data_IF_257810681121
#
_entry.id   IF_257810681121
#
_cell.length_a   1.000
_cell.length_b   1.000
_cell.length_c   1.000
_cell.angle_alpha   90.00
_cell.angle_beta   90.00
_cell.angle_gamma   90.00
#
_symmetry.space_group_name_H-M   'P 1'
#
loop_
_entity.id
_entity.type
_entity.pdbx_description
1 polymer ?
#
# COMPACT_ATOMS: atom_id res chain seq x y z
N UNK A 1 17.16 -13.48 53.83
CA UNK A 1 17.92 -13.69 52.66
C UNK A 1 17.12 -13.99 51.40
N UNK A 2 15.96 -14.73 51.50
CA UNK A 2 14.89 -15.10 50.85
C UNK A 2 14.63 -13.52 49.50
N UNK A 3 14.26 -12.13 50.26
CA UNK A 3 13.55 -11.27 49.61
C UNK A 3 14.79 -10.69 48.81
N UNK A 4 15.37 -11.14 49.45
CA UNK A 4 17.25 -10.22 48.53
C UNK A 4 17.33 -10.87 47.20
N UNK A 5 17.70 -12.56 47.35
CA UNK A 5 17.37 -13.28 45.79
C UNK A 5 16.21 -12.85 45.30
N UNK A 6 14.97 -12.81 45.75
CA UNK A 6 13.90 -12.83 44.91
C UNK A 6 13.72 -11.18 44.22
N UNK A 7 13.94 -10.70 44.75
CA UNK A 7 14.34 -9.36 44.26
C UNK A 7 15.58 -9.18 43.23
N UNK A 8 16.59 -9.96 43.25
CA UNK A 8 17.91 -9.83 42.29
C UNK A 8 16.80 -10.87 41.03
N UNK A 9 16.34 -11.86 41.57
CA UNK A 9 15.84 -12.69 40.42
C UNK A 9 14.79 -11.44 39.31
N UNK A 10 13.97 -10.61 40.06
CA UNK A 10 12.76 -9.90 39.50
C UNK A 10 13.60 -8.60 38.95
N UNK A 11 14.63 -8.48 39.43
CA UNK A 11 15.13 -7.12 38.63
C UNK A 11 15.85 -7.72 37.17
N UNK A 12 16.67 -8.41 37.10
CA UNK A 12 17.39 -9.00 36.67
C UNK A 12 16.25 -9.18 35.18
N UNK A 13 15.34 -10.54 35.44
CA UNK A 13 13.97 -10.08 34.82
C UNK A 13 13.59 -9.48 33.71
N UNK A 14 13.11 -8.68 34.53
CA UNK A 14 12.30 -7.07 34.04
C UNK A 14 13.90 -6.67 33.24
N UNK A 15 14.93 -6.51 33.71
CA UNK A 15 15.93 -6.14 33.12
C UNK A 15 16.42 -6.65 31.51
N UNK A 16 15.81 -8.17 31.10
CA UNK A 16 15.90 -8.91 29.94
C UNK A 16 14.68 -8.59 29.35
N UNK A 17 13.55 -8.63 30.14
CA UNK A 17 12.42 -8.50 29.46
C UNK A 17 12.51 -6.90 29.06
N UNK A 18 13.15 -5.80 29.41
CA UNK A 18 12.93 -4.62 28.90
C UNK A 18 13.67 -4.39 27.84
N UNK A 19 14.80 -5.20 27.71
CA UNK A 19 15.83 -5.07 26.90
C UNK A 19 15.11 -5.70 25.35
N UNK A 20 14.69 -6.96 25.39
CA UNK A 20 13.82 -7.81 24.52
C UNK A 20 13.00 -6.70 23.73
N UNK A 21 12.17 -5.82 24.46
CA UNK A 21 10.68 -5.37 24.10
C UNK A 21 11.87 -4.11 23.43
N UNK A 22 12.36 -2.92 23.84
CA UNK A 22 13.71 -2.25 22.95
C UNK A 22 13.97 -2.68 21.66
N UNK A 23 14.36 -4.45 22.00
CA UNK A 23 15.07 -4.80 20.47
C UNK A 23 14.01 -5.33 19.53
N UNK A 24 12.89 -5.36 20.27
CA UNK A 24 11.45 -5.50 19.32
C UNK A 24 11.37 -4.39 18.85
N UNK A 25 10.90 -3.30 19.50
CA UNK A 25 10.67 -2.20 19.14
C UNK A 25 11.46 -1.62 18.05
N UNK A 26 13.07 -1.98 18.16
CA UNK A 26 14.27 -1.06 17.15
C UNK A 26 13.83 -1.71 15.96
N UNK A 27 14.12 -3.43 16.29
CA UNK A 27 13.87 -3.96 15.01
C UNK A 27 12.46 -3.48 13.77
N UNK A 28 11.39 -3.34 14.70
CA UNK A 28 9.84 -2.85 14.08
C UNK A 28 10.72 -1.29 13.30
N UNK A 29 11.31 -0.17 13.91
CA UNK A 29 11.43 0.72 13.28
C UNK A 29 12.33 0.42 12.04
N UNK A 30 12.87 0.08 12.46
CA UNK A 30 14.09 -0.24 10.84
C UNK A 30 13.73 -1.00 9.83
N UNK A 31 12.89 -1.72 10.42
CA UNK A 31 11.75 -2.43 9.26
C UNK A 31 10.69 -1.60 8.75
N UNK A 32 10.49 -0.95 9.40
CA UNK A 32 9.34 0.82 8.58
C UNK A 32 10.48 1.39 8.05
N UNK A 33 11.89 1.82 8.65
CA UNK A 33 12.39 2.69 7.59
C UNK A 33 12.89 1.97 6.19
N UNK A 34 13.17 0.29 6.09
CA UNK A 34 13.40 0.02 5.35
C UNK A 34 12.37 -0.12 4.12
N UNK A 35 10.93 -0.19 4.25
CA UNK A 35 9.70 -0.19 3.76
C UNK A 35 9.61 1.44 2.87
N UNK A 36 9.98 2.53 3.64
CA UNK A 36 9.63 3.16 3.36
C UNK A 36 10.92 3.75 2.65
N UNK A 37 11.83 3.54 2.75
CA UNK A 37 13.47 3.15 1.70
C UNK A 37 13.35 2.79 0.38
N UNK A 38 12.60 1.63 0.51
CA UNK A 38 12.13 0.79 -0.61
C UNK A 38 11.32 0.95 -1.77
N UNK A 39 10.23 1.52 -0.79
CA UNK A 39 8.46 1.99 -1.13
C UNK A 39 9.21 3.03 -2.22
N UNK A 40 10.11 3.90 -2.14
CA UNK A 40 10.44 5.08 -3.03
C UNK A 40 11.00 5.33 -3.77
N UNK A 41 11.59 3.93 -3.91
CA UNK A 41 12.63 3.75 -4.66
C UNK A 41 11.81 2.50 -6.20
N UNK A 42 10.86 1.96 -5.78
CA UNK A 42 10.48 0.93 -6.61
C UNK A 42 9.73 1.82 -7.76
N UNK A 43 9.96 1.03 -8.85
CA UNK A 43 9.46 1.68 -10.37
C UNK A 43 8.10 2.49 -10.04
N UNK A 44 7.26 1.26 -9.34
CA UNK A 44 5.85 2.20 -9.47
C UNK A 44 5.56 3.69 -9.06
N UNK A 45 6.43 3.93 -8.54
CA UNK A 45 6.41 5.28 -7.87
C UNK A 45 7.23 6.39 -8.79
N UNK A 46 8.08 6.10 -9.75
CA UNK A 46 8.72 7.09 -10.75
C UNK A 46 7.98 7.22 -11.73
N UNK A 47 6.87 6.88 -12.26
CA UNK A 47 6.01 7.04 -12.90
C UNK A 47 4.62 6.92 -12.43
N UNK A 48 4.09 7.82 -11.86
CA UNK A 48 2.85 7.92 -11.30
C UNK A 48 1.70 8.54 -12.49
N UNK A 49 0.89 8.24 -12.24
CA UNK A 49 -0.40 8.74 -13.16
C UNK A 49 -0.30 10.16 -13.28
N UNK A 50 -0.24 11.31 -12.50
CA UNK A 50 -0.19 12.35 -12.56
C UNK A 50 0.84 13.12 -13.39
N UNK A 51 2.19 12.34 -13.27
CA UNK A 51 3.19 12.64 -13.55
C UNK A 51 2.89 12.63 -15.28
N UNK A 52 2.36 12.10 -16.39
CA UNK A 52 2.53 11.46 -17.49
C UNK A 52 0.97 11.54 -18.32
N UNK A 53 0.00 12.55 -17.24
CA UNK A 53 -1.29 13.33 -17.72
C UNK A 53 -1.25 13.45 -18.59
N UNK A 54 -1.97 14.08 -19.86
CA UNK A 54 -2.24 14.97 -20.88
C UNK A 54 -3.90 15.04 -20.85
N UNK A 55 -4.21 15.98 -21.89
CA UNK A 55 -5.49 16.08 -22.06
C UNK A 55 -5.61 15.28 -23.21
N UNK A 56 -4.65 15.17 -24.10
CA UNK A 56 -4.97 14.46 -25.20
C UNK A 56 -4.38 12.61 -25.08
N UNK A 57 -4.79 11.86 -24.72
CA UNK A 57 -4.42 10.80 -24.52
C UNK A 57 -3.01 10.30 -25.25
N UNK A 58 -3.38 10.61 -26.78
CA UNK A 58 -2.29 10.58 -28.11
C UNK A 58 -1.44 10.22 -27.45
N UNK A 59 -0.91 11.72 -26.67
CA UNK A 59 0.18 12.36 -26.24
C UNK A 59 0.92 11.77 -25.12
N UNK A 60 -0.06 10.56 -24.43
CA UNK A 60 0.93 10.30 -23.36
C UNK A 60 2.19 9.47 -23.48
N UNK A 61 3.05 9.65 -23.36
CA UNK A 61 4.35 9.22 -23.37
C UNK A 61 4.81 7.46 -22.26
N UNK A 62 4.25 6.97 -22.88
CA UNK A 62 4.24 5.54 -22.55
C UNK A 62 5.17 4.39 -22.49
N UNK A 63 6.47 5.33 -23.22
CA UNK A 63 7.37 4.12 -23.87
C UNK A 63 8.38 4.37 -22.61
N UNK A 64 8.73 4.91 -21.55
CA UNK A 64 8.96 4.99 -20.33
C UNK A 64 8.84 4.61 -19.10
N UNK A 65 7.44 3.73 -19.07
CA UNK A 65 6.46 2.94 -18.40
C UNK A 65 6.66 1.61 -19.10
N UNK A 66 6.80 1.50 -20.26
CA UNK A 66 6.47 0.25 -21.07
C UNK A 66 7.98 -0.54 -20.81
N UNK A 67 9.06 0.14 -21.01
CA UNK A 67 10.62 -0.27 -21.08
C UNK A 67 10.71 -0.71 -19.21
N UNK A 68 10.34 -0.41 -18.61
CA UNK A 68 10.08 -0.97 -17.03
C UNK A 68 9.29 -1.82 -16.81
N UNK A 69 8.88 -2.21 -17.77
CA UNK A 69 7.50 -3.43 -16.96
C UNK A 69 6.69 -3.16 -16.75
N UNK A 70 6.25 -2.05 -17.21
CA UNK A 70 4.62 -1.43 -16.87
C UNK A 70 3.53 -1.62 -17.75
N UNK A 71 2.50 -1.24 -17.76
CA UNK A 71 1.75 -1.07 -18.51
C UNK A 71 0.47 0.68 -18.62
N UNK A 72 0.38 0.78 -19.91
CA UNK A 72 -1.00 2.31 -19.68
C UNK A 72 -1.58 2.06 -20.25
N UNK A 73 -3.34 2.17 -19.85
CA UNK A 73 -4.34 1.79 -20.49
C UNK A 73 -5.14 3.24 -20.17
N UNK A 74 -6.67 3.55 -21.14
CA UNK A 74 -6.94 4.83 -21.73
C UNK A 74 -8.38 4.53 -21.14
N UNK A 75 -9.27 4.94 -20.31
CA UNK A 75 -10.95 4.48 -20.19
C UNK A 75 -11.26 5.71 -20.58
N UNK A 76 -12.20 6.02 -21.61
CA UNK A 76 -13.00 6.98 -22.05
C UNK A 76 -14.35 7.17 -21.22
N UNK A 77 -15.03 8.21 -20.99
CA UNK A 77 -16.47 8.36 -20.31
C UNK A 77 -16.98 7.00 -20.34
N UNK A 78 -17.29 6.69 -21.68
CA UNK A 78 -18.65 5.30 -21.95
C UNK A 78 -17.91 3.95 -21.29
N UNK A 79 -16.44 3.95 -20.66
CA UNK A 79 -16.42 2.54 -19.83
C UNK A 79 -15.42 1.55 -21.30
N UNK A 80 -14.94 2.77 -22.29
CA UNK A 80 -14.29 1.71 -23.18
C UNK A 80 -12.66 1.54 -23.15
N UNK A 81 -12.02 0.63 -23.52
CA UNK A 81 -9.92 1.04 -23.67
C UNK A 81 -10.19 1.50 -24.73
N UNK A 82 -9.48 2.74 -24.96
CA UNK A 82 -9.23 3.41 -26.23
C UNK A 82 -7.79 3.76 -26.66
N UNK A 83 -7.39 3.17 -25.39
CA UNK A 83 -5.89 2.87 -25.27
C UNK A 83 -4.81 1.62 -24.62
N UNK A 84 -3.84 1.13 -25.33
CA UNK A 84 -3.79 0.35 -24.42
C UNK A 84 -2.10 -0.05 -24.82
N UNK A 85 -1.27 0.23 -23.73
CA UNK A 85 0.56 -0.13 -24.40
C UNK A 85 0.80 -0.57 -23.20
N UNK A 86 1.88 -1.74 -23.53
CA UNK A 86 2.63 -2.44 -22.61
C UNK A 86 1.70 -3.59 -22.39
N UNK A 87 2.27 -3.64 -20.49
CA UNK A 87 1.24 -4.90 -19.60
C UNK A 87 -0.14 -4.26 -19.46
N UNK A 88 -0.89 -5.03 -20.16
CA UNK A 88 -2.60 -4.92 -20.11
C UNK A 88 -3.09 -6.16 -19.43
N UNK A 89 -3.61 -5.68 -18.24
CA UNK A 89 -4.04 -6.26 -16.98
C UNK A 89 -5.72 -6.44 -17.29
N UNK A 90 -6.56 -5.28 -17.80
CA UNK A 90 -7.40 -5.05 -17.90
C UNK A 90 -8.26 -6.18 -19.19
N UNK A 91 -7.42 -6.73 -20.04
CA UNK A 91 -8.35 -7.73 -21.08
C UNK A 91 -9.71 -7.67 -21.64
N UNK A 92 -10.12 -6.38 -21.84
CA UNK A 92 -10.83 -5.87 -21.86
C UNK A 92 -11.39 -4.67 -23.00
N UNK A 93 -12.24 -4.70 -23.77
CA UNK A 93 -12.32 -3.61 -24.53
C UNK A 93 -13.37 -2.57 -24.03
N UNK A 94 -14.17 -3.30 -23.28
CA UNK A 94 -14.99 -1.96 -22.52
C UNK A 94 -15.41 -2.57 -21.24
N UNK A 95 -15.77 -1.79 -20.10
CA UNK A 95 -16.71 -2.49 -19.09
C UNK A 95 -18.03 -2.02 -19.01
N UNK A 96 -19.19 -2.52 -18.06
CA UNK A 96 -20.05 -2.19 -17.61
C UNK A 96 -19.14 -1.28 -16.37
N UNK A 97 -20.56 -0.32 -15.98
CA UNK A 97 -19.98 0.45 -15.31
C UNK A 97 -20.07 -0.49 -13.31
N UNK A 98 -20.90 -1.25 -13.38
CA UNK A 98 -20.76 -1.90 -12.29
C UNK A 98 -18.82 -2.83 -12.50
N UNK A 99 -18.86 -3.31 -12.94
CA UNK A 99 -17.26 -3.64 -13.56
C UNK A 99 -16.62 -3.30 -13.32
N UNK A 100 -16.34 -1.82 -14.03
CA UNK A 100 -15.02 -0.95 -13.38
C UNK A 100 -15.16 0.15 -12.42
N UNK A 101 -16.36 0.00 -11.70
CA UNK A 101 -16.71 -0.25 -10.11
C UNK A 101 -16.09 -0.92 -9.32
N UNK A 102 -16.10 -1.78 -9.72
CA UNK A 102 -15.48 -3.45 -9.03
C UNK A 102 -14.14 -3.13 -8.94
N UNK A 103 -13.46 -2.70 -10.25
CA UNK A 103 -11.88 -2.84 -10.42
C UNK A 103 -11.40 -1.57 -9.84
N UNK A 104 -12.44 -0.63 -9.55
CA UNK A 104 -11.72 0.69 -8.95
C UNK A 104 -11.73 0.02 -7.58
N UNK A 105 -13.14 -0.54 -6.74
CA UNK A 105 -12.65 -1.05 -5.45
C UNK A 105 -11.12 -2.02 -5.13
N UNK A 106 -11.14 -3.31 -6.37
CA UNK A 106 -10.51 -3.99 -5.84
C UNK A 106 -8.77 -3.91 -6.21
N UNK A 107 -8.83 -2.59 -7.34
CA UNK A 107 -7.22 -2.41 -7.74
C UNK A 107 -6.27 -1.85 -6.60
N UNK A 108 -7.06 -1.08 -5.31
CA UNK A 108 -6.65 -0.57 -3.94
C UNK A 108 -6.50 -1.90 -3.08
N UNK A 109 -7.01 -2.64 -3.18
CA UNK A 109 -7.10 -3.84 -2.09
C UNK A 109 -5.88 -4.54 -1.74
N UNK A 110 -5.07 -5.47 -0.67
CA UNK A 110 -4.21 -5.95 0.00
C UNK A 110 -4.46 -7.07 -0.60
N UNK A 111 -2.88 -7.37 -1.12
CA UNK A 111 -2.61 -8.99 -1.76
C UNK A 111 -3.43 -8.70 -4.00
N UNK A 112 -3.47 -7.80 -4.14
CA UNK A 112 -3.44 -8.06 -5.90
C UNK A 112 -1.87 -7.84 -6.17
N UNK A 113 -1.94 -8.78 -7.30
CA UNK A 113 -0.65 -9.07 -8.07
C UNK A 113 0.24 -7.79 -9.09
N UNK A 114 -0.98 -7.06 -9.15
CA UNK A 114 -0.31 -5.65 -10.00
C UNK A 114 -0.90 -4.44 -8.63
N UNK A 115 0.47 -3.43 -8.70
CA UNK A 115 -0.18 -1.97 -8.52
C UNK A 115 -1.09 -1.33 -9.56
N UNK A 116 -1.91 -0.42 -9.38
CA UNK A 116 -3.05 0.52 -10.19
C UNK A 116 -2.71 1.95 -9.54
N UNK A 117 -2.03 2.78 -10.56
CA UNK A 117 -2.28 3.78 -10.03
C UNK A 117 -3.23 4.67 -11.09
N UNK A 118 -4.42 5.39 -10.86
CA UNK A 118 -5.51 5.52 -11.36
C UNK A 118 -5.40 7.19 -10.95
N UNK A 119 -5.96 7.69 -12.22
CA UNK A 119 -6.44 9.28 -12.51
C UNK A 119 -7.04 9.49 -13.02
N UNK A 120 -8.26 10.46 -12.88
CA UNK A 120 -8.98 10.70 -13.86
C UNK A 120 -8.71 12.39 -14.29
N UNK A 121 -8.84 12.46 -15.57
CA UNK A 121 -8.68 13.72 -16.11
C UNK A 121 -10.07 14.36 -16.57
N UNK A 122 -10.48 15.41 -15.80
CA UNK A 122 -12.08 16.22 -15.81
C UNK A 122 -12.18 16.76 -16.87
N UNK A 123 -11.13 17.56 -17.50
CA UNK A 123 -11.58 18.13 -18.54
C UNK A 123 -12.05 17.25 -20.12
N UNK A 124 -10.72 16.26 -20.12
CA UNK A 124 -10.70 15.64 -21.52
C UNK A 124 -11.50 14.52 -20.88
N UNK A 125 -11.97 13.85 -19.46
CA UNK A 125 -12.83 12.89 -19.44
C UNK A 125 -12.55 11.21 -19.82
N UNK A 126 -11.73 10.83 -19.17
CA UNK A 126 -10.75 9.80 -19.56
C UNK A 126 -10.69 9.56 -18.19
N UNK A 127 -10.10 7.99 -17.78
CA UNK A 127 -9.03 7.84 -16.43
C UNK A 127 -8.26 7.06 -17.15
N UNK A 128 -6.93 7.41 -16.54
CA UNK A 128 -5.57 7.27 -17.19
C UNK A 128 -4.95 5.70 -15.90
N UNK A 129 -4.85 4.53 -16.60
CA UNK A 129 -4.28 3.46 -15.41
C UNK A 129 -2.77 3.33 -15.82
N UNK A 130 -2.28 3.41 -14.97
CA UNK A 130 -0.51 3.07 -14.71
C UNK A 130 -1.05 1.91 -13.84
N UNK A 131 -0.17 0.77 -14.52
CA UNK A 131 -0.01 -0.87 -14.31
C UNK A 131 1.34 -1.05 -14.03
N UNK A 132 2.01 -1.66 -12.88
CA UNK A 132 2.89 -2.17 -12.61
C UNK A 132 2.99 -3.46 -12.11
N UNK A 133 3.72 -4.37 -12.19
CA UNK A 133 3.68 -5.71 -11.60
C UNK A 133 4.37 -5.51 -9.78
N UNK A 134 3.47 -6.14 -9.17
CA UNK A 134 3.68 -6.09 -7.80
C UNK A 134 5.41 -7.11 -7.88
N UNK A 135 6.54 -6.62 -7.61
CA UNK A 135 7.55 -7.70 -7.05
C UNK A 135 7.57 -8.46 -5.93
N UNK A 136 7.40 -6.91 -4.98
CA UNK A 136 7.40 -7.51 -3.32
C UNK A 136 6.45 -6.13 -2.78
N UNK A 137 5.88 -6.19 -1.54
CA UNK A 137 5.16 -5.76 -1.16
C UNK A 137 5.01 -6.29 1.05
N UNK A 138 5.10 -4.78 1.38
CA UNK A 138 5.73 -5.34 2.73
C UNK A 138 4.55 -4.03 3.77
N UNK A 139 3.51 -4.34 3.75
CA UNK A 139 2.78 -2.94 4.34
C UNK A 139 2.52 -3.34 5.96
N UNK A 140 3.19 -2.60 6.29
CA UNK A 140 3.51 -2.44 8.16
C UNK A 140 2.70 -1.12 8.79
N UNK A 141 0.99 -1.23 8.49
CA UNK A 141 0.81 0.08 9.28
C UNK A 141 0.42 0.11 10.39
N UNK A 142 0.33 0.90 11.48
CA UNK A 142 -0.31 1.02 12.23
C UNK A 142 -1.30 2.58 12.22
N UNK A 143 -2.59 2.21 12.19
CA UNK A 143 -3.25 3.20 12.36
C UNK A 143 -3.93 3.64 13.59
N UNK A 144 -4.38 4.63 14.07
CA UNK A 144 -4.88 5.25 14.96
C UNK A 144 -6.17 6.34 14.55
N UNK A 145 -7.23 6.55 14.91
CA UNK A 145 -7.98 7.22 14.49
C UNK A 145 -8.80 7.18 15.76
N UNK A 146 -8.48 8.65 15.92
CA UNK A 146 -8.90 9.51 17.29
C UNK A 146 -10.38 9.79 17.45
N UNK A 147 -11.00 9.98 16.00
CA UNK A 147 -12.65 9.81 16.09
C UNK A 147 -13.34 8.71 16.37
N UNK A 148 -12.28 7.50 16.02
CA UNK A 148 -13.21 6.30 16.34
C UNK A 148 -14.06 6.06 17.28
N UNK A 149 -14.82 5.57 17.13
CA UNK A 149 -15.90 5.04 18.56
C UNK A 149 -14.94 4.25 19.83
N UNK A 150 -15.59 5.14 21.20
CA UNK A 150 -14.02 4.37 22.16
C UNK A 150 -14.76 3.00 22.47
N UNK A 151 -15.71 2.51 22.04
CA UNK A 151 -16.42 0.64 22.20
C UNK A 151 -15.50 -0.14 21.91
N UNK A 152 -14.80 -0.06 20.22
CA UNK A 152 -14.07 -0.85 19.82
C UNK A 152 -12.63 -0.60 20.49
N UNK A 153 -11.73 0.45 21.02
CA UNK A 153 -10.34 1.01 21.97
C UNK A 153 -10.75 -0.52 23.06
N UNK A 154 -11.93 -0.40 23.33
CA UNK A 154 -11.57 -1.63 25.09
C UNK A 154 -11.20 -2.76 24.60
N UNK A 155 -11.76 -3.60 22.96
CA UNK A 155 -11.51 -4.15 22.60
C UNK A 155 -10.11 -4.55 22.62
N UNK A 156 -9.56 -3.86 21.82
CA UNK A 156 -7.92 -3.43 21.18
C UNK A 156 -7.47 -3.41 22.03
N UNK A 157 -7.51 -2.59 23.45
CA UNK A 157 -6.83 -2.70 24.14
C UNK A 157 -6.66 -3.61 25.20
N UNK A 158 -7.86 -4.50 25.67
CA UNK A 158 -7.90 -6.03 25.84
C UNK A 158 -6.94 -6.87 25.07
N UNK A 159 -6.89 -7.08 23.90
CA UNK A 159 -6.13 -8.35 23.04
C UNK A 159 -4.58 -7.75 23.40
N UNK A 160 -4.30 -6.64 23.29
CA UNK A 160 -2.82 -6.41 23.47
C UNK A 160 -2.37 -6.59 24.80
N UNK A 161 -3.29 -6.33 25.79
CA UNK A 161 -3.01 -6.26 27.32
C UNK A 161 -2.74 -7.80 27.76
N UNK A 162 -3.81 -8.90 26.76
CA UNK A 162 -3.36 -10.43 27.13
C UNK A 162 -2.32 -10.81 26.24
N UNK A 163 -1.94 -10.17 24.54
CA UNK A 163 -0.42 -10.40 24.54
C UNK A 163 0.71 -10.04 25.03
N UNK A 164 0.30 -9.14 25.62
CA UNK A 164 1.87 -8.84 26.44
C UNK A 164 2.22 -9.21 28.02
N UNK A 165 1.03 -9.66 28.38
CA UNK A 165 0.62 -10.42 29.47
C UNK A 165 1.14 -11.77 29.97
#
# INVERSE_FOLDING_TARGET
MKNKISHQFLLNYLTFFLMSLLAALFAYLLLSFADDVISKTLVKNRYPSELIMKDNYADIDAESVVEHGGGVQVINENYEVVYSKGLDTLGKKQFSVSEFTDFLVKSKEKGFKYHYDILYNPQAKFWLIVTFPTSMRLDISFVYNKEAASEDLKNVSFVFISVFI
#
